data_IF_693405561158
#
_entry.id   IF_693405561158
#
_cell.length_a   1.000
_cell.length_b   1.000
_cell.length_c   1.000
_cell.angle_alpha   90.00
_cell.angle_beta   90.00
_cell.angle_gamma   90.00
#
_symmetry.space_group_name_H-M   'P 1'
#
loop_
_entity.id
_entity.type
_entity.pdbx_description
1 polymer ?
#
# COMPACT_ATOMS: atom_id res chain seq x y z
N UNK A 1 11.44 4.13 -14.53
CA UNK A 1 10.33 4.71 -13.92
C UNK A 1 9.69 6.09 -13.03
N UNK A 2 9.02 7.38 -13.21
CA UNK A 2 9.21 7.80 -12.04
C UNK A 2 7.93 7.82 -10.97
N UNK A 3 7.30 7.98 -9.77
CA UNK A 3 6.96 7.49 -8.80
C UNK A 3 5.14 7.58 -9.57
N UNK A 4 5.52 8.89 -10.26
CA UNK A 4 4.15 9.45 -10.53
C UNK A 4 3.26 8.75 -11.69
N UNK A 5 4.11 8.32 -13.05
CA UNK A 5 3.70 7.05 -13.87
C UNK A 5 3.36 5.80 -12.75
N UNK A 6 4.11 5.31 -11.84
CA UNK A 6 3.86 4.24 -10.66
C UNK A 6 2.07 4.47 -10.02
N UNK A 7 1.92 5.51 -9.96
CA UNK A 7 0.54 5.73 -8.98
C UNK A 7 -0.47 5.41 -9.96
N UNK A 8 -0.80 6.59 -11.42
CA UNK A 8 -1.66 6.38 -12.43
C UNK A 8 -1.16 5.17 -12.59
N UNK A 9 -0.73 4.16 -13.23
CA UNK A 9 -0.76 2.33 -13.38
C UNK A 9 -1.25 2.05 -12.34
N UNK A 10 -1.10 2.16 -11.24
CA UNK A 10 -1.84 1.67 -9.75
C UNK A 10 -3.02 2.05 -10.05
N UNK A 11 -3.57 3.27 -9.73
CA UNK A 11 -4.80 3.96 -9.51
C UNK A 11 -5.40 3.25 -10.94
N UNK A 12 -5.23 3.32 -12.20
CA UNK A 12 -6.33 2.41 -13.01
C UNK A 12 -6.61 1.34 -12.69
N UNK A 13 -5.60 0.28 -12.01
CA UNK A 13 -5.41 -0.89 -11.86
C UNK A 13 -6.81 -1.10 -10.64
N UNK A 14 -6.77 -0.11 -9.59
CA UNK A 14 -8.09 0.02 -8.32
C UNK A 14 -9.12 0.41 -9.34
N UNK A 15 -9.51 1.32 -10.10
CA UNK A 15 -10.18 1.76 -10.70
C UNK A 15 -11.28 0.21 -11.23
N UNK A 16 -10.51 -0.24 -11.64
CA UNK A 16 -11.08 -1.41 -12.90
C UNK A 16 -11.32 -2.30 -11.80
N UNK A 17 -10.89 -2.78 -10.47
CA UNK A 17 -10.81 -3.73 -9.87
C UNK A 17 -12.88 -3.70 -8.86
N UNK A 18 -12.29 -2.58 -8.63
CA UNK A 18 -13.53 -1.85 -8.23
C UNK A 18 -14.90 -1.60 -9.23
N UNK A 19 -15.00 -1.55 -10.36
CA UNK A 19 -15.36 -1.77 -11.20
C UNK A 19 -16.27 -2.97 -11.91
N UNK A 20 -15.83 -4.53 -11.09
CA UNK A 20 -15.40 -5.32 -11.49
C UNK A 20 -16.10 -6.02 -10.15
N UNK A 21 -17.17 -6.59 -10.42
CA UNK A 21 -17.56 -7.16 -9.07
C UNK A 21 -17.35 -9.18 -9.31
N UNK A 22 -17.01 -9.39 -8.56
CA UNK A 22 -16.13 -10.74 -8.05
C UNK A 22 -17.51 -11.87 -7.62
N UNK A 23 -18.10 -13.22 -8.32
CA UNK A 23 -18.47 -13.84 -7.45
C UNK A 23 -19.99 -14.02 -8.97
N UNK A 24 -20.32 -15.46 -8.78
CA UNK A 24 -21.41 -15.98 -9.21
C UNK A 24 -22.66 -15.88 -9.14
N UNK A 25 -22.62 -15.82 -7.78
CA UNK A 25 -24.37 -15.49 -6.95
C UNK A 25 -24.34 -14.24 -6.02
N UNK A 26 -23.76 -13.79 -5.95
CA UNK A 26 -23.60 -12.55 -4.98
C UNK A 26 -22.76 -11.72 -5.80
N UNK A 27 -22.58 -10.45 -6.32
CA UNK A 27 -21.44 -9.53 -7.20
C UNK A 27 -21.20 -8.95 -6.00
N UNK A 28 -19.79 -9.62 -5.24
CA UNK A 28 -19.08 -8.82 -4.50
C UNK A 28 -18.22 -7.54 -4.90
N UNK A 29 -18.22 -6.81 -4.60
CA UNK A 29 -17.44 -5.50 -5.25
C UNK A 29 -16.13 -5.20 -4.04
N UNK A 30 -15.13 -5.82 -4.66
CA UNK A 30 -13.58 -5.51 -4.36
C UNK A 30 -13.16 -4.41 -4.35
N UNK A 31 -12.18 -3.55 -3.52
CA UNK A 31 -11.35 -2.71 -3.98
C UNK A 31 -10.16 -2.93 -3.75
N UNK A 32 -9.03 -2.03 -3.83
CA UNK A 32 -7.50 -2.32 -3.67
C UNK A 32 -7.21 -1.37 -2.59
N UNK A 33 -6.28 -0.96 -1.67
CA UNK A 33 -5.22 -0.06 -1.45
C UNK A 33 -3.83 -0.44 -1.51
N UNK A 34 -3.18 1.08 -2.08
CA UNK A 34 -1.90 0.76 -2.75
C UNK A 34 -0.43 1.34 -2.25
N UNK A 35 0.67 0.74 -1.48
CA UNK A 35 1.53 2.08 -1.14
C UNK A 35 2.51 1.85 -2.55
N UNK A 36 3.53 2.67 -2.60
CA UNK A 36 4.21 3.11 -3.72
C UNK A 36 5.42 3.41 -3.59
N UNK A 37 6.61 2.97 -3.22
CA UNK A 37 7.97 3.44 -3.14
C UNK A 37 8.85 3.28 -4.86
N UNK A 38 9.46 4.40 -4.60
CA UNK A 38 10.62 4.34 -5.68
C UNK A 38 12.08 4.20 -4.66
N UNK A 39 12.71 3.04 -5.48
CA UNK A 39 13.95 2.59 -5.05
C UNK A 39 14.78 3.72 -5.20
N UNK A 40 15.78 3.61 -4.12
CA UNK A 40 16.93 4.79 -3.82
C UNK A 40 18.33 4.57 -4.19
N UNK A 41 18.84 4.56 -5.36
CA UNK A 41 20.52 4.36 -4.73
C UNK A 41 20.95 3.95 -3.71
N UNK A 42 21.72 3.45 -3.03
CA UNK A 42 22.40 2.39 -1.70
C UNK A 42 21.28 2.37 -0.76
N UNK A 43 19.85 2.15 -0.99
CA UNK A 43 19.10 1.51 0.03
C UNK A 43 18.83 0.44 -0.39
N UNK A 44 18.46 -0.41 0.99
CA UNK A 44 18.26 -1.74 1.18
C UNK A 44 16.97 -1.84 0.90
N UNK A 45 16.95 -3.41 0.58
CA UNK A 45 15.44 -3.83 -0.04
C UNK A 45 14.24 -3.82 1.26
N UNK A 46 14.93 -4.44 2.22
CA UNK A 46 13.90 -4.23 3.54
C UNK A 46 12.98 -2.84 3.88
N UNK A 47 13.96 -1.63 3.97
CA UNK A 47 14.33 0.01 4.07
C UNK A 47 12.91 -0.23 2.44
N UNK A 48 13.23 -0.21 1.40
CA UNK A 48 12.74 0.00 0.40
C UNK A 48 11.14 -0.57 0.43
N UNK A 49 11.24 -2.09 0.92
CA UNK A 49 9.87 -2.64 1.37
C UNK A 49 9.09 -1.75 2.49
N UNK A 50 9.56 -1.34 3.52
CA UNK A 50 8.97 -0.46 4.65
C UNK A 50 8.13 0.49 4.41
N UNK A 51 8.98 1.04 3.61
CA UNK A 51 8.70 2.45 3.00
C UNK A 51 7.10 2.61 2.17
N UNK A 52 7.21 1.55 1.04
CA UNK A 52 5.89 0.91 0.67
C UNK A 52 4.79 0.54 1.13
N UNK A 53 4.75 -0.11 2.59
CA UNK A 53 4.32 -0.60 3.79
C UNK A 53 3.19 0.32 4.42
N UNK A 54 4.24 1.14 4.62
CA UNK A 54 4.05 2.47 5.71
C UNK A 54 2.92 3.59 4.58
N UNK A 55 3.14 3.61 3.27
CA UNK A 55 2.21 4.18 3.04
C UNK A 55 1.66 3.28 2.30
N UNK A 56 1.12 1.90 2.31
CA UNK A 56 -0.14 0.97 2.50
C UNK A 56 -0.93 1.26 3.36
N UNK A 57 -0.20 0.99 4.30
CA UNK A 57 -0.73 1.29 5.99
C UNK A 57 -1.63 2.54 5.77
N UNK A 58 -1.05 4.11 5.94
CA UNK A 58 -1.47 5.18 5.65
C UNK A 58 -2.71 5.17 4.58
N UNK A 59 -2.61 4.80 3.65
CA UNK A 59 -4.13 4.36 2.38
C UNK A 59 -5.05 3.29 3.01
N UNK A 60 -4.81 3.02 4.01
CA UNK A 60 -5.89 1.55 4.79
C UNK A 60 -6.62 2.73 5.88
N UNK A 61 -5.37 3.52 6.54
CA UNK A 61 -6.36 4.10 7.73
C UNK A 61 -6.90 5.68 7.18
N UNK A 62 -6.73 5.96 6.15
CA UNK A 62 -7.28 6.88 5.56
C UNK A 62 -8.55 6.74 4.60
N UNK A 63 -9.43 5.54 5.00
CA UNK A 63 -10.14 5.17 4.31
C UNK A 63 -10.26 3.93 3.20
N UNK A 64 -9.00 3.56 3.18
CA UNK A 64 -9.07 2.48 1.96
C UNK A 64 -9.06 2.86 0.86
N UNK A 65 -9.44 2.06 -0.48
CA UNK A 65 -9.64 2.10 -1.73
C UNK A 65 -8.82 3.51 -2.19
N UNK A 66 -8.03 3.69 -2.04
CA UNK A 66 -6.70 4.36 -2.47
C UNK A 66 -5.22 4.38 -2.58
N UNK A 67 -4.55 4.88 -3.39
CA UNK A 67 -3.01 4.97 -3.60
C UNK A 67 -2.23 6.10 -3.19
N UNK A 68 -0.72 5.84 -2.06
CA UNK A 68 -0.42 6.56 -1.52
C UNK A 68 1.41 6.32 -2.16
N UNK A 69 1.83 7.24 -2.37
CA UNK A 69 3.24 7.39 -2.71
C UNK A 69 4.00 7.56 -1.31
N UNK A 70 4.93 6.45 -1.03
CA UNK A 70 6.19 6.89 0.02
C UNK A 70 6.46 7.96 -0.35
N UNK A 71 7.03 8.42 1.10
CA UNK A 71 8.19 9.74 1.64
C UNK A 71 9.51 9.22 0.63
N UNK A 72 10.41 10.32 0.13
CA UNK A 72 11.71 9.59 0.22
C UNK A 72 12.13 9.57 0.72
N UNK A 73 13.45 8.70 1.01
CA UNK A 73 13.79 8.34 2.44
C UNK A 73 14.70 9.43 2.60
N UNK A 74 14.92 9.80 4.24
CA UNK A 74 15.96 10.60 4.84
C UNK A 74 17.15 10.36 4.22
N UNK A 75 18.34 11.13 3.73
CA UNK A 75 19.41 10.73 3.39
C UNK A 75 20.09 9.79 3.96
N UNK A 76 19.93 10.05 5.41
CA UNK A 76 20.48 9.26 6.51
C UNK A 76 20.24 7.97 6.62
N UNK A 77 18.97 7.38 6.69
CA UNK A 77 18.22 6.04 6.67
C UNK A 77 18.64 5.25 5.16
N UNK A 78 19.16 5.99 4.46
CA UNK A 78 19.90 5.12 3.04
C UNK A 78 21.22 4.31 3.51
N UNK A 79 21.92 5.07 4.68
CA UNK A 79 23.27 4.56 4.75
C UNK A 79 23.17 3.90 6.04
N UNK A 80 22.07 3.88 6.83
CA UNK A 80 22.00 2.32 7.98
C UNK A 80 21.19 1.46 7.42
N UNK A 81 21.07 1.87 6.39
CA UNK A 81 19.49 0.21 5.81
C UNK A 81 20.38 -0.88 5.18
N UNK A 82 21.64 -0.53 5.52
CA UNK A 82 22.58 -2.29 4.88
C UNK A 82 22.57 -3.41 5.66
N UNK A 83 21.89 -3.22 6.95
CA UNK A 83 22.33 -3.75 7.96
C UNK A 83 20.75 -4.90 7.87
N UNK A 84 21.11 -6.63 8.07
CA UNK A 84 19.39 -7.15 7.74
C UNK A 84 18.86 -7.26 9.28
N UNK A 85 17.77 -6.17 9.78
CA UNK A 85 16.97 -6.28 10.75
C UNK A 85 15.78 -7.34 10.73
N UNK A 86 16.14 -8.64 10.89
CA UNK A 86 15.03 -9.14 11.39
C UNK A 86 13.83 -8.56 12.83
N UNK A 87 12.74 -8.26 12.00
CA UNK A 87 11.13 -8.08 12.57
C UNK A 87 10.61 -6.91 12.13
N UNK A 88 9.82 -7.06 11.02
CA UNK A 88 8.51 -6.39 11.02
C UNK A 88 7.53 -7.14 10.57
N UNK A 89 6.72 -7.53 12.76
CA UNK A 89 5.71 -8.14 12.71
C UNK A 89 4.49 -7.29 12.07
N UNK A 90 3.63 -7.24 11.05
CA UNK A 90 2.44 -6.26 11.09
C UNK A 90 2.27 -6.37 12.02
N UNK A 91 1.33 -4.41 12.85
CA UNK A 91 1.45 -4.14 13.56
C UNK A 91 -0.49 -5.05 13.41
N UNK A 92 -0.99 -5.69 14.53
CA UNK A 92 -1.99 -6.19 14.52
C UNK A 92 -3.35 -5.65 13.97
N UNK A 93 -3.87 -6.73 12.98
CA UNK A 93 -5.06 -6.02 12.18
C UNK A 93 -6.38 -5.39 13.37
N UNK A 94 -6.39 -4.41 13.43
CA UNK A 94 -7.66 -4.22 14.27
C UNK A 94 -9.37 -4.77 13.20
N UNK A 95 -10.17 -4.90 14.07
CA UNK A 95 -11.48 -6.30 13.44
C UNK A 95 -11.57 -4.89 12.17
N UNK A 96 -12.04 -5.64 11.78
CA UNK A 96 -13.23 -5.34 10.74
C UNK A 96 -14.67 -5.00 11.33
N UNK A 97 -14.85 -4.15 11.38
CA UNK A 97 -16.07 -3.77 11.66
C UNK A 97 -16.88 -3.35 10.27
N UNK A 98 -17.70 -4.49 10.14
CA UNK A 98 -18.28 -4.55 8.65
C UNK A 98 -19.31 -3.42 9.69
N UNK A 99 -19.65 -2.21 9.01
CA UNK A 99 -21.04 -1.68 9.03
C UNK A 99 -22.09 -2.04 8.27
N UNK A 100 -22.68 -3.07 8.96
CA UNK A 100 -24.11 -3.69 8.64
C UNK A 100 -24.97 -2.30 8.33
N UNK A 101 -25.42 -1.89 7.03
CA UNK A 101 -26.07 -0.94 6.41
C UNK A 101 -27.68 -1.94 6.64
N UNK A 102 -28.63 -1.35 7.19
CA UNK A 102 -29.84 -2.09 7.53
C UNK A 102 -30.52 -1.62 6.23
N UNK A 103 -31.26 -2.41 6.21
CA UNK A 103 -32.59 -1.70 4.93
C UNK A 103 -33.92 -1.83 5.95
#
# INVERSE_FOLDING_TARGET
>A
MEQAQALVAVDRLRERMAAHPMGDQAALTVTISAGIAQWQPGEGLEHWLERADQALYAAKHSGRNQCRLAEAPAPEAVRMAVQPSLAASPPPVAPFLASANPL
#
